data_IF_095846397881
#
_entry.id   IF_095846397881
#
_cell.length_a   1.000
_cell.length_b   1.000
_cell.length_c   1.000
_cell.angle_alpha   90.00
_cell.angle_beta   90.00
_cell.angle_gamma   90.00
#
_symmetry.space_group_name_H-M   'P 1'
#
loop_
_entity.id
_entity.type
_entity.pdbx_description
1 polymer ?
#
# COMPACT_ATOMS: atom_id res chain seq x y z
N UNK A 1 -5.72 -37.43 -25.00
CA UNK A 1 -4.81 -36.86 -24.64
C UNK A 1 -5.20 -35.49 -23.88
N UNK A 2 -5.56 -35.44 -22.61
CA UNK A 2 -5.54 -35.55 -21.30
C UNK A 2 -4.11 -34.37 -21.39
N UNK A 3 -4.27 -33.52 -21.02
CA UNK A 3 -3.55 -32.24 -20.34
C UNK A 3 -3.37 -32.22 -18.55
N UNK A 4 -2.64 -33.30 -18.15
CA UNK A 4 -3.03 -33.52 -16.50
C UNK A 4 -2.64 -31.97 -15.95
N UNK A 5 -3.73 -31.70 -15.28
CA UNK A 5 -3.68 -31.03 -14.04
C UNK A 5 -2.69 -31.14 -13.21
N UNK A 6 -1.38 -30.22 -13.26
CA UNK A 6 -0.32 -30.85 -12.29
C UNK A 6 -0.76 -29.88 -11.10
N UNK A 7 -0.54 -30.66 -9.58
CA UNK A 7 -1.41 -30.97 -8.18
C UNK A 7 0.44 -29.84 -7.88
N UNK A 8 -0.01 -28.63 -7.71
CA UNK A 8 0.82 -27.84 -6.95
C UNK A 8 0.09 -27.90 -5.42
N UNK A 9 1.11 -29.13 -5.03
CA UNK A 9 1.12 -29.84 -3.61
C UNK A 9 1.75 -28.79 -2.57
N UNK A 10 1.99 -27.64 -2.90
CA UNK A 10 2.26 -26.49 -1.41
C UNK A 10 0.87 -25.28 -1.51
N UNK A 11 0.46 -25.25 -0.50
CA UNK A 11 -0.79 -24.04 -0.74
C UNK A 11 -0.29 -22.89 -1.16
N UNK A 12 0.31 -22.61 -1.49
CA UNK A 12 0.78 -21.02 -1.62
C UNK A 12 0.35 -20.64 -3.42
N UNK A 13 -0.25 -19.32 -3.50
CA UNK A 13 -0.82 -18.76 -4.19
C UNK A 13 0.62 -18.33 -4.73
N UNK A 14 0.99 -18.04 -6.31
CA UNK A 14 2.28 -17.97 -7.26
C UNK A 14 1.96 -16.26 -7.09
N UNK A 15 1.36 -15.32 -7.10
CA UNK A 15 1.21 -13.60 -6.82
C UNK A 15 0.23 -13.38 -5.99
N UNK A 16 0.41 -12.58 -4.89
CA UNK A 16 -0.47 -12.27 -4.12
C UNK A 16 -0.92 -10.59 -4.43
N UNK A 17 -2.12 -10.23 -4.84
CA UNK A 17 -2.71 -8.93 -4.72
C UNK A 17 -3.44 -8.44 -4.22
N UNK A 18 -3.95 -6.57 -4.42
CA UNK A 18 -4.70 -6.59 -3.23
C UNK A 18 -6.00 -6.34 -3.61
N UNK A 19 -7.09 -5.84 -3.87
CA UNK A 19 -8.43 -6.05 -4.16
C UNK A 19 -8.67 -5.31 -5.31
N UNK A 20 -7.91 -4.53 -5.55
CA UNK A 20 -7.79 -3.17 -6.30
C UNK A 20 -6.97 -4.19 -7.90
N UNK A 21 -6.54 -5.09 -7.29
CA UNK A 21 -5.49 -5.90 -8.21
C UNK A 21 -3.63 -5.39 -8.32
N UNK A 22 -3.36 -4.43 -7.15
CA UNK A 22 -2.20 -4.15 -7.02
C UNK A 22 -0.86 -5.33 -6.93
N UNK A 23 -0.08 -5.19 -7.44
CA UNK A 23 0.76 -6.48 -6.75
C UNK A 23 0.99 -6.39 -5.24
N UNK A 24 1.55 -7.34 -4.55
CA UNK A 24 2.08 -7.64 -3.09
C UNK A 24 2.67 -8.24 -2.92
N UNK A 25 4.48 -7.43 -2.38
CA UNK A 25 5.43 -8.18 -2.77
C UNK A 25 5.41 -8.34 -0.66
N UNK A 26 6.21 -9.51 -0.83
CA UNK A 26 6.61 -10.67 0.46
C UNK A 26 6.66 -9.76 1.53
N UNK A 27 7.62 -8.80 1.35
CA UNK A 27 7.82 -8.27 2.61
C UNK A 27 8.49 -6.55 1.54
N UNK A 28 8.02 -4.92 2.16
CA UNK A 28 8.99 -3.99 1.64
C UNK A 28 10.01 -3.48 2.53
N UNK A 29 11.06 -3.21 2.03
CA UNK A 29 11.73 -2.48 2.40
C UNK A 29 12.56 -1.19 2.19
N UNK A 30 13.56 -0.69 1.92
CA UNK A 30 13.71 0.95 1.81
C UNK A 30 13.91 0.98 0.53
N UNK A 31 14.63 0.01 -0.41
CA UNK A 31 14.32 0.05 -1.62
C UNK A 31 12.98 -0.52 -2.34
N UNK A 32 12.28 -0.36 -1.50
CA UNK A 32 10.87 -0.50 -2.27
C UNK A 32 10.11 1.03 -2.15
N UNK A 33 10.24 2.26 -1.28
CA UNK A 33 10.04 3.32 -1.17
C UNK A 33 10.49 4.00 -2.31
N UNK A 34 8.91 3.83 -3.29
CA UNK A 34 9.01 5.01 -4.52
C UNK A 34 9.47 6.03 -3.84
N UNK A 35 10.65 7.24 -4.74
CA UNK A 35 10.80 8.03 -4.32
C UNK A 35 10.26 8.96 -5.40
N UNK A 36 9.00 9.81 -5.63
CA UNK A 36 8.30 10.81 -6.44
C UNK A 36 8.09 11.70 -5.65
N UNK A 37 8.32 13.23 -5.88
CA UNK A 37 8.08 14.64 -5.05
C UNK A 37 7.16 14.28 -3.69
N UNK A 38 6.23 13.50 -4.38
CA UNK A 38 4.92 13.47 -3.13
C UNK A 38 5.25 12.44 -2.34
N UNK A 39 6.31 11.74 -2.21
CA UNK A 39 6.60 11.22 -0.94
C UNK A 39 7.64 11.76 -0.41
N UNK A 40 8.38 12.07 -1.14
CA UNK A 40 10.02 13.21 -0.25
C UNK A 40 9.30 14.42 -0.09
N UNK A 41 8.03 14.91 -0.35
CA UNK A 41 7.81 16.25 0.39
C UNK A 41 5.84 16.16 0.39
N UNK A 42 5.54 15.31 1.57
CA UNK A 42 4.26 15.18 1.56
C UNK A 42 3.31 16.35 2.16
N UNK A 43 4.19 17.26 2.67
CA UNK A 43 3.83 17.96 3.63
C UNK A 43 3.43 18.77 4.83
N UNK A 44 2.75 19.14 5.54
CA UNK A 44 2.67 19.08 7.23
C UNK A 44 0.90 18.79 7.00
N UNK A 45 0.73 18.45 7.79
CA UNK A 45 -0.35 18.35 8.73
C UNK A 45 -1.29 19.35 8.86
N UNK A 46 -2.76 19.55 7.62
CA UNK A 46 -3.14 21.07 7.45
C UNK A 46 -2.31 21.74 6.01
N UNK A 47 -1.90 21.58 5.40
CA UNK A 47 -1.26 22.02 4.28
C UNK A 47 -1.05 21.45 2.98
N UNK A 48 -1.46 21.82 1.97
CA UNK A 48 -1.57 21.00 0.50
C UNK A 48 -0.24 20.40 0.15
N UNK A 49 -0.01 19.29 -0.01
CA UNK A 49 -1.18 18.71 -0.66
C UNK A 49 -2.14 17.46 0.38
N UNK A 50 -1.98 18.13 1.47
CA UNK A 50 -2.87 17.23 2.42
C UNK A 50 -2.77 16.00 2.57
N UNK A 51 -1.77 15.11 2.28
CA UNK A 51 -1.31 13.78 2.42
C UNK A 51 -1.54 13.15 3.74
N UNK A 52 -1.38 13.61 4.70
CA UNK A 52 -1.04 13.71 6.25
C UNK A 52 -2.79 13.89 7.25
N UNK A 53 -3.31 14.84 6.38
CA UNK A 53 -4.65 15.32 6.59
C UNK A 53 -5.16 16.55 6.39
N UNK A 54 -6.13 16.97 6.87
CA UNK A 54 -6.66 18.45 6.34
C UNK A 54 -6.96 19.68 7.93
N UNK A 55 -6.54 18.91 8.75
CA UNK A 55 -6.21 19.63 10.17
C UNK A 55 -4.97 19.43 10.61
N UNK A 56 -4.28 20.52 11.05
CA UNK A 56 -3.03 20.80 11.93
C UNK A 56 -2.83 19.71 13.02
N UNK A 57 -3.85 19.73 13.54
CA UNK A 57 -4.21 19.36 15.06
C UNK A 57 -4.78 17.38 14.88
N UNK A 58 -5.69 17.21 13.64
CA UNK A 58 -6.10 16.12 13.48
C UNK A 58 -6.69 15.62 14.65
N UNK A 59 -7.14 14.38 14.97
CA UNK A 59 -7.75 13.62 16.40
C UNK A 59 -7.09 14.34 17.65
N UNK A 60 -6.22 15.07 17.53
CA UNK A 60 -5.96 15.47 18.83
C UNK A 60 -6.89 16.38 19.50
N UNK A 61 -7.96 16.95 18.71
CA UNK A 61 -8.52 18.36 18.76
C UNK A 61 -9.78 17.98 18.49
N UNK A 62 -10.05 17.31 17.69
CA UNK A 62 -11.67 16.80 17.23
C UNK A 62 -11.23 15.72 16.79
N UNK A 63 -12.07 14.45 17.74
CA UNK A 63 -12.27 13.24 17.07
C UNK A 63 -12.63 12.77 15.94
N UNK A 64 -12.69 11.54 14.95
CA UNK A 64 -13.94 11.69 13.66
C UNK A 64 -15.41 11.33 14.22
N UNK A 65 -16.04 12.34 13.46
CA UNK A 65 -17.51 11.79 13.32
C UNK A 65 -18.05 11.70 12.23
#
# INVERSE_FOLDING_TARGET
MSDSGKNNADGRKPVFKTLSGLPLERAYRKENLQRDEAAEHPGYPGEFPFTRGIYPTMYRSRLWT
#
